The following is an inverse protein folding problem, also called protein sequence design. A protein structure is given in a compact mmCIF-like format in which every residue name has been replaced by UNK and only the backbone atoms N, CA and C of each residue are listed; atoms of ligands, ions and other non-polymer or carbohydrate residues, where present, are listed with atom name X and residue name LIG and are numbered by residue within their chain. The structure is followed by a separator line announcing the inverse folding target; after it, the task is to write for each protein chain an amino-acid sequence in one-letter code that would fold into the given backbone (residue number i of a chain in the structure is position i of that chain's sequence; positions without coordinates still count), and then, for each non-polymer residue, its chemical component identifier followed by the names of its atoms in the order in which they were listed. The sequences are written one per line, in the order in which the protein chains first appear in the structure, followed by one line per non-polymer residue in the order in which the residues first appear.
data_IF_821387543272
#
_entry.id   IF_821387543272
#
_cell.length_a   1.000
_cell.length_b   1.000
_cell.length_c   1.000
_cell.angle_alpha   90.00
_cell.angle_beta   90.00
_cell.angle_gamma   90.00
#
_symmetry.space_group_name_H-M   'P 1'
#
loop_
_entity.id
_entity.type
_entity.pdbx_description
1 polymer ?
#
# COMPACT_ATOMS: atom_id res chain seq x y z
N UNK A 1 21.10 65.61 54.89
CA UNK A 1 21.49 64.53 56.26
C UNK A 1 20.89 62.74 56.55
N UNK A 2 21.47 62.00 55.92
CA UNK A 2 20.59 60.73 56.34
C UNK A 2 18.80 60.67 56.37
N UNK A 3 18.79 59.35 55.85
CA UNK A 3 19.47 58.00 54.87
C UNK A 3 17.91 56.99 55.33
N UNK A 4 18.04 55.83 54.29
CA UNK A 4 17.42 54.68 54.56
C UNK A 4 15.97 54.59 53.39
N UNK A 5 15.83 54.12 52.87
CA UNK A 5 15.01 53.45 51.84
C UNK A 5 15.07 51.89 52.98
N UNK A 6 14.24 51.10 52.92
CA UNK A 6 13.75 49.47 52.41
C UNK A 6 13.13 48.79 52.61
N UNK A 7 12.99 48.12 50.93
CA UNK A 7 12.23 46.96 50.13
C UNK A 7 10.99 47.11 49.71
N UNK A 8 11.27 46.94 48.12
CA UNK A 8 10.33 46.64 47.29
C UNK A 8 10.88 45.40 46.93
N UNK A 9 10.05 44.18 47.57
CA UNK A 9 10.30 43.00 47.13
C UNK A 9 9.82 42.57 45.86
N UNK A 10 10.87 42.19 44.45
CA UNK A 10 9.77 41.98 43.82
C UNK A 10 9.04 40.55 43.29
N UNK A 11 7.76 40.73 43.39
CA UNK A 11 7.08 39.44 43.09
C UNK A 11 7.56 38.79 41.82
N UNK A 12 8.14 37.62 42.43
CA UNK A 12 8.90 36.41 41.09
C UNK A 12 7.49 36.09 39.80
N UNK A 13 7.83 35.80 38.85
CA UNK A 13 7.31 35.29 37.81
C UNK A 13 7.72 33.74 38.33
N UNK A 14 6.12 33.16 38.30
CA UNK A 14 5.82 31.75 37.02
C UNK A 14 4.92 31.39 37.57
N UNK A 15 3.97 31.18 36.61
CA UNK A 15 2.54 30.50 36.31
C UNK A 15 2.44 30.10 34.61
N UNK A 16 3.67 29.57 34.18
CA UNK A 16 3.43 28.23 33.36
C UNK A 16 2.72 26.72 33.40
N UNK A 17 1.43 26.81 33.07
CA UNK A 17 0.72 25.76 33.29
C UNK A 17 1.55 24.45 33.00
N UNK A 18 2.10 23.88 34.21
CA UNK A 18 2.80 22.52 33.75
C UNK A 18 2.16 21.90 32.71
N UNK A 19 3.17 21.98 31.57
CA UNK A 19 2.28 20.74 30.53
C UNK A 19 1.94 19.57 30.83
N UNK A 20 0.65 19.26 31.04
CA UNK A 20 0.06 18.48 30.86
C UNK A 20 0.72 17.08 30.14
N UNK A 21 1.43 15.63 31.03
CA UNK A 21 1.95 15.01 30.12
C UNK A 21 1.19 13.97 29.43
N UNK A 22 0.75 14.40 28.04
CA UNK A 22 0.11 13.98 27.68
C UNK A 22 0.38 12.28 27.06
N UNK A 23 -0.01 11.90 27.50
CA UNK A 23 0.33 9.75 27.83
C UNK A 23 -0.20 10.08 26.31
N UNK A 24 1.34 10.06 25.37
CA UNK A 24 0.74 9.42 23.95
C UNK A 24 0.12 7.94 23.82
N UNK A 25 -0.97 7.84 23.84
CA UNK A 25 -1.29 6.52 23.37
C UNK A 25 -1.03 5.78 22.29
N UNK A 26 -0.16 4.74 22.59
CA UNK A 26 0.61 3.68 21.72
C UNK A 26 -0.22 3.70 19.97
N UNK A 27 0.40 4.45 18.90
CA UNK A 27 -0.55 4.19 17.63
C UNK A 27 -1.35 2.92 17.40
N UNK A 28 -0.51 1.55 17.70
CA UNK A 28 -0.86 0.67 17.76
C UNK A 28 -2.42 0.16 18.91
N UNK A 29 -2.33 0.54 20.05
CA UNK A 29 -3.66 0.40 20.66
C UNK A 29 -4.85 1.49 20.09
N UNK A 30 -4.18 2.54 19.19
CA UNK A 30 -5.65 3.61 18.74
C UNK A 30 -5.85 2.14 17.27
N UNK A 31 -4.80 1.85 16.69
CA UNK A 31 -5.58 0.92 15.47
C UNK A 31 -6.56 0.36 15.90
N UNK A 32 -5.77 -0.88 17.35
CA UNK A 32 -6.74 -1.88 17.80
C UNK A 32 -8.09 -1.43 18.44
N UNK A 33 -8.35 -0.51 18.26
CA UNK A 33 -9.64 0.67 19.03
C UNK A 33 -10.73 0.54 18.05
N UNK A 34 -10.49 0.25 16.72
CA UNK A 34 -11.32 0.24 14.91
C UNK A 34 -11.68 -1.07 14.72
N UNK A 35 -12.72 -1.36 15.13
CA UNK A 35 -12.85 -2.54 14.48
C UNK A 35 -12.88 -2.82 13.32
N UNK A 36 -13.34 -1.80 12.18
CA UNK A 36 -12.84 -2.10 10.93
C UNK A 36 -11.71 -2.47 10.86
N UNK A 37 -10.67 -1.71 11.45
CA UNK A 37 -9.04 -1.65 11.28
C UNK A 37 -8.93 -2.93 11.52
N UNK A 38 -9.41 -4.07 12.53
CA UNK A 38 -8.94 -5.35 13.08
C UNK A 38 -9.00 -6.00 12.00
N UNK A 39 -10.62 -5.99 12.13
CA UNK A 39 -11.05 -7.05 10.82
C UNK A 39 -10.36 -6.79 9.68
N UNK A 40 -10.29 -5.78 8.91
CA UNK A 40 -9.18 -5.62 7.71
C UNK A 40 -7.55 -6.52 8.14
N UNK A 41 -7.25 -6.08 9.31
CA UNK A 41 -6.21 -7.37 9.33
C UNK A 41 -6.29 -8.38 9.37
N UNK A 42 -7.15 -8.59 10.00
CA UNK A 42 -7.23 -10.48 10.02
C UNK A 42 -7.65 -10.92 8.96
N UNK A 43 -8.55 -10.39 8.18
CA UNK A 43 -8.92 -10.44 6.87
C UNK A 43 -7.14 -11.00 5.71
N UNK A 44 -6.57 -9.66 5.49
CA UNK A 44 -5.06 -9.34 5.70
C UNK A 44 -4.26 -10.49 5.90
N UNK A 45 -4.27 -11.12 7.39
CA UNK A 45 -3.83 -12.07 8.05
C UNK A 45 -3.88 -13.75 7.59
N UNK A 46 -5.05 -13.57 6.75
CA UNK A 46 -5.48 -15.10 6.71
C UNK A 46 -5.18 -15.28 5.09
N UNK A 47 -5.05 -14.29 4.36
CA UNK A 47 -4.84 -14.21 3.10
C UNK A 47 -3.44 -14.09 2.96
N UNK A 48 -2.70 -13.59 3.66
CA UNK A 48 -1.19 -13.83 3.74
C UNK A 48 -0.81 -15.36 4.32
N UNK A 49 -0.67 -15.79 5.04
CA UNK A 49 -0.84 -17.05 5.35
C UNK A 49 -1.59 -18.31 5.14
N UNK A 50 -2.64 -18.09 3.75
CA UNK A 50 -3.18 -18.83 2.95
C UNK A 50 -1.88 -18.67 1.50
N UNK A 51 -1.36 -17.29 0.91
CA UNK A 51 -0.33 -17.11 0.35
C UNK A 51 0.88 -17.86 0.58
N UNK A 52 1.38 -18.13 2.19
CA UNK A 52 3.03 -18.60 2.34
C UNK A 52 2.54 -19.99 2.45
N UNK A 53 1.53 -20.73 2.97
CA UNK A 53 1.25 -22.20 3.42
C UNK A 53 0.33 -22.76 2.02
N UNK A 54 0.04 -22.25 1.39
CA UNK A 54 -1.00 -22.48 0.11
C UNK A 54 0.03 -23.55 -0.17
N UNK A 55 0.93 -23.45 -0.86
CA UNK A 55 2.05 -24.87 -1.51
C UNK A 55 1.62 -26.02 -0.62
N UNK A 56 1.61 -26.12 0.93
CA UNK A 56 1.54 -27.00 1.73
C UNK A 56 0.12 -27.44 1.91
N UNK A 57 -0.69 -26.53 2.15
CA UNK A 57 -2.13 -27.10 2.53
C UNK A 57 -2.91 -26.80 1.45
N UNK A 58 -2.87 -27.53 -0.34
CA UNK A 58 -3.52 -27.10 -1.41
C UNK A 58 -3.67 -28.38 -1.05
N UNK A 59 -5.36 -29.05 -1.60
CA UNK A 59 -5.67 -30.35 -1.43
C UNK A 59 -5.34 -30.92 -2.51
N UNK A 60 -4.96 -30.27 -3.99
CA UNK A 60 -4.45 -31.09 -5.33
C UNK A 60 -3.27 -30.20 -5.43
N UNK A 61 -2.80 -31.01 -6.75
CA UNK A 61 -1.81 -30.13 -7.35
C UNK A 61 -2.55 -29.23 -8.35
N UNK A 62 -1.76 -27.94 -8.80
CA UNK A 62 -2.31 -26.77 -9.11
C UNK A 62 -2.38 -27.00 -10.77
N UNK A 63 -2.02 -28.15 -11.11
CA UNK A 63 -1.78 -28.18 -12.67
C UNK A 63 -2.46 -29.48 -13.02
N UNK A 64 -2.58 -30.29 -12.09
CA UNK A 64 -3.49 -31.44 -12.21
C UNK A 64 -4.49 -31.75 -13.35
N UNK A 65 -4.20 -31.95 -14.43
CA UNK A 65 -5.33 -31.87 -15.39
C UNK A 65 -5.91 -32.80 -15.15
N UNK A 66 -7.64 -33.05 -14.88
CA UNK A 66 -8.54 -34.31 -15.18
C UNK A 66 -9.97 -33.64 -15.81
N UNK A 67 -10.06 -34.23 -17.27
CA UNK A 67 -10.50 -33.86 -18.54
C UNK A 67 -12.18 -34.69 -18.05
N UNK A 68 -11.65 -35.77 -17.57
CA UNK A 68 -12.98 -36.24 -17.11
C UNK A 68 -13.67 -35.60 -15.87
N UNK A 69 -13.50 -34.94 -15.11
CA UNK A 69 -14.11 -33.85 -14.25
C UNK A 69 -14.12 -32.65 -14.33
N UNK A 70 -14.04 -32.34 -15.81
CA UNK A 70 -14.22 -30.95 -16.30
C UNK A 70 -15.82 -30.03 -15.59
N UNK A 71 -15.44 -28.73 -14.88
CA UNK A 71 -16.19 -27.59 -14.55
C UNK A 71 -17.61 -28.66 -14.04
N UNK A 72 -17.13 -29.34 -12.87
CA UNK A 72 -17.94 -30.44 -11.50
C UNK A 72 -18.28 -29.02 -10.87
N UNK A 73 -19.37 -28.45 -10.08
CA UNK A 73 -19.60 -27.93 -9.29
C UNK A 73 -19.31 -27.88 -8.18
N UNK A 74 -19.21 -27.26 -6.85
CA UNK A 74 -18.81 -27.46 -5.47
C UNK A 74 -19.37 -28.67 -4.79
N UNK A 75 -18.51 -29.43 -4.24
CA UNK A 75 -18.38 -30.88 -3.89
C UNK A 75 -17.61 -30.87 -2.41
N UNK A 76 -17.91 -32.19 -2.06
CA UNK A 76 -16.84 -32.69 -0.81
C UNK A 76 -15.55 -32.80 -1.04
N UNK A 77 -15.36 -33.39 -2.38
CA UNK A 77 -13.94 -33.29 -3.28
C UNK A 77 -13.33 -31.89 -3.77
N UNK A 78 -13.95 -31.46 -4.60
CA UNK A 78 -13.69 -30.47 -5.24
C UNK A 78 -14.55 -29.14 -4.07
N UNK A 79 -14.23 -28.78 -3.28
CA UNK A 79 -14.62 -27.69 -2.08
C UNK A 79 -15.28 -26.35 -3.02
N UNK A 80 -13.98 -25.84 -4.22
CA UNK A 80 -14.76 -24.51 -5.24
C UNK A 80 -14.87 -25.17 -6.25
N UNK A 81 -15.23 -26.30 -6.66
CA UNK A 81 -15.41 -27.42 -7.81
C UNK A 81 -14.04 -26.93 -8.35
N UNK A 82 -14.12 -27.33 -10.21
CA UNK A 82 -13.04 -27.69 -11.06
C UNK A 82 -13.62 -26.86 -12.12
N UNK A 83 -12.29 -26.60 -12.76
CA UNK A 83 -12.39 -25.73 -13.76
C UNK A 83 -12.32 -26.24 -15.45
N UNK A 84 -12.51 -25.63 -16.46
CA UNK A 84 -12.44 -25.73 -17.55
C UNK A 84 -11.67 -27.27 -18.09
N UNK A 85 -10.23 -27.31 -17.31
CA UNK A 85 -9.81 -28.61 -17.01
C UNK A 85 -9.44 -29.77 -16.19
N UNK A 86 -10.77 -29.59 -15.74
CA UNK A 86 -10.87 -30.20 -14.32
C UNK A 86 -9.54 -29.96 -13.01
N UNK A 87 -9.13 -28.90 -13.46
CA UNK A 87 -8.17 -28.58 -11.88
C UNK A 87 -8.81 -28.05 -10.91
N UNK A 88 -8.49 -28.66 -9.49
CA UNK A 88 -8.96 -28.08 -8.30
C UNK A 88 -9.13 -26.41 -8.34
N UNK A 89 -10.43 -25.63 -8.37
CA UNK A 89 -10.30 -24.49 -8.13
C UNK A 89 -9.96 -23.98 -6.89
N UNK A 90 -9.72 -24.50 -5.66
CA UNK A 90 -9.42 -23.82 -4.20
C UNK A 90 -8.35 -24.16 -5.03
N UNK A 91 -7.40 -25.13 -5.05
CA UNK A 91 -5.69 -25.74 -5.01
C UNK A 91 -5.06 -24.01 -5.54
N UNK A 92 -6.19 -23.82 -7.14
CA UNK A 92 -5.66 -22.48 -8.01
C UNK A 92 -5.87 -21.26 -7.17
N UNK A 93 -6.79 -21.22 -6.42
CA UNK A 93 -7.13 -19.69 -5.82
C UNK A 93 -5.76 -19.79 -4.61
N UNK A 94 -5.59 -21.01 -3.97
CA UNK A 94 -4.68 -20.74 -2.90
C UNK A 94 -3.24 -20.38 -3.13
N UNK A 95 -2.94 -20.94 -4.47
CA UNK A 95 -1.35 -21.05 -5.13
C UNK A 95 -1.16 -19.27 -5.33
N UNK A 96 -2.70 -18.87 -6.44
CA UNK A 96 -2.51 -17.59 -7.04
C UNK A 96 -2.35 -16.26 -6.04
N UNK A 97 -3.08 -16.64 -4.40
CA UNK A 97 -2.96 -15.60 -3.48
C UNK A 97 -1.51 -15.29 -3.55
N UNK A 98 -0.23 -16.00 -3.38
CA UNK A 98 1.18 -15.81 -3.19
C UNK A 98 1.29 -15.27 -4.41
N UNK A 99 1.15 -15.20 -5.70
CA UNK A 99 1.73 -14.96 -6.87
C UNK A 99 0.93 -13.55 -6.97
N UNK A 100 -0.41 -13.03 -6.74
CA UNK A 100 -0.69 -11.56 -6.59
C UNK A 100 -0.20 -10.94 -5.53
N UNK A 101 0.10 -11.59 -4.10
CA UNK A 101 0.26 -10.48 -3.35
C UNK A 101 2.14 -10.52 -3.56
N UNK A 102 2.74 -11.30 -3.98
CA UNK A 102 4.23 -11.00 -4.40
C UNK A 102 4.31 -9.71 -5.98
N UNK A 103 3.50 -10.16 -6.67
CA UNK A 103 2.89 -8.98 -7.85
C UNK A 103 3.16 -7.65 -6.74
N UNK A 104 2.01 -7.39 -5.82
CA UNK A 104 1.53 -6.11 -5.40
C UNK A 104 2.94 -5.71 -4.38
N UNK A 105 3.38 -6.80 -3.50
CA UNK A 105 4.63 -5.99 -2.91
C UNK A 105 5.84 -5.43 -3.62
N UNK A 106 6.23 -6.49 -4.77
CA UNK A 106 7.23 -6.18 -5.47
C UNK A 106 7.00 -4.73 -6.32
N UNK A 107 6.03 -4.68 -6.47
CA UNK A 107 5.89 -3.31 -8.02
C UNK A 107 5.64 -2.65 -6.88
N UNK A 108 5.21 -2.22 -5.93
CA UNK A 108 5.15 -1.25 -4.89
C UNK A 108 5.96 -0.83 -3.87
N UNK A 109 6.51 -1.80 -3.81
CA UNK A 109 8.33 -1.82 -2.71
C UNK A 109 9.13 -0.78 -4.07
N UNK A 110 9.46 -1.35 -5.39
CA UNK A 110 9.90 -0.72 -6.46
C UNK A 110 9.27 0.83 -6.59
N UNK A 111 7.92 1.01 -6.96
CA UNK A 111 7.28 2.29 -6.70
C UNK A 111 7.85 2.99 -5.91
N UNK A 112 7.51 2.76 -4.54
CA UNK A 112 7.82 3.38 -3.25
C UNK A 112 9.35 3.42 -3.10
N UNK A 113 10.28 3.04 -3.27
CA UNK A 113 11.72 3.22 -3.20
C UNK A 113 12.10 4.31 -4.46
N UNK A 114 11.84 4.41 -5.95
CA UNK A 114 12.01 4.84 -6.98
C UNK A 114 11.20 6.21 -7.03
N UNK A 115 10.41 6.16 -6.28
CA UNK A 115 9.35 7.52 -6.25
C UNK A 115 9.46 7.88 -5.08
N UNK A 116 9.81 7.86 -3.82
CA UNK A 116 10.38 8.83 -2.71
C UNK A 116 11.66 8.89 -3.33
N UNK A 117 12.35 8.42 -3.42
CA UNK A 117 13.58 8.99 -4.08
C UNK A 117 13.41 10.43 -4.63
N UNK A 118 12.97 10.17 -6.07
CA UNK A 118 12.39 11.46 -6.99
C UNK A 118 11.77 12.44 -6.10
N UNK A 119 10.57 12.00 -5.48
CA UNK A 119 10.01 12.98 -4.77
C UNK A 119 10.95 13.68 -3.55
N UNK A 120 11.29 13.19 -2.64
CA UNK A 120 12.21 14.03 -1.91
C UNK A 120 13.14 14.89 -2.20
N UNK A 121 14.00 13.99 -3.82
CA UNK A 121 15.03 14.75 -4.18
C UNK A 121 14.44 16.31 -4.98
N UNK A 122 14.02 15.69 -5.67
CA UNK A 122 12.92 17.38 -6.41
C UNK A 122 12.78 18.00 -5.19
N UNK A 123 11.03 17.32 -3.93
CA UNK A 123 10.88 18.43 -3.43
C UNK A 123 12.14 19.42 -2.52
N UNK A 124 13.49 18.53 -2.22
CA UNK A 124 14.29 19.60 -1.36
C UNK A 124 15.23 20.61 -2.37
N UNK A 125 15.59 19.53 -3.70
CA UNK A 125 16.16 20.61 -4.47
C UNK A 125 16.10 22.32 -4.96
N UNK A 126 14.25 21.48 -5.02
CA UNK A 126 13.45 22.77 -6.23
C UNK A 126 14.27 23.15 -7.43
N UNK A 127 14.12 24.26 -7.70
CA UNK A 127 14.71 24.80 -9.57
C UNK A 127 14.38 23.76 -10.83
N UNK A 128 15.38 23.96 -11.38
CA UNK A 128 15.31 22.98 -12.46
C UNK A 128 15.20 21.27 -12.26
N UNK A 129 15.69 21.08 -11.58
CA UNK A 129 15.74 19.60 -11.12
C UNK A 129 14.44 19.23 -10.75
N UNK A 130 14.07 19.99 -9.87
CA UNK A 130 12.33 19.89 -9.44
C UNK A 130 11.27 19.96 -11.02
N UNK A 131 11.55 20.77 -11.89
CA UNK A 131 10.95 20.78 -13.02
C UNK A 131 10.96 19.75 -13.68
N UNK A 132 12.35 19.41 -14.10
CA UNK A 132 12.70 18.30 -15.26
C UNK A 132 12.25 16.45 -14.46
N UNK A 133 12.06 16.38 -13.12
CA UNK A 133 11.27 15.35 -12.60
C UNK A 133 10.37 15.55 -12.47
N UNK A 134 9.46 16.28 -12.26
CA UNK A 134 8.04 16.28 -12.29
C UNK A 134 7.67 16.40 -13.90
N UNK A 135 8.34 17.42 -14.61
CA UNK A 135 7.85 16.78 -15.95
C UNK A 135 7.92 15.41 -16.83
N UNK A 136 8.68 14.69 -16.22
CA UNK A 136 8.74 13.48 -16.16
C UNK A 136 7.58 12.80 -15.28
N UNK A 137 7.10 12.99 -13.90
CA UNK A 137 6.15 12.20 -13.93
C UNK A 137 4.83 12.94 -13.84
N UNK A 138 4.56 13.99 -14.66
CA UNK A 138 3.76 14.47 -15.50
C UNK A 138 3.04 13.88 -17.04
N UNK A 139 3.96 13.26 -17.74
CA UNK A 139 3.82 12.83 -19.03
C UNK A 139 3.55 11.54 -18.64
N UNK A 140 4.21 10.79 -17.27
CA UNK A 140 3.77 9.21 -17.25
C UNK A 140 1.97 8.89 -16.92
N UNK A 141 1.68 10.63 -16.03
CA UNK A 141 0.12 10.62 -15.51
C UNK A 141 -0.31 11.15 -16.66
N UNK A 142 -0.35 11.38 -17.98
CA UNK A 142 -0.71 11.81 -19.21
C UNK A 142 -1.80 10.35 -19.71
N UNK A 143 -0.94 9.55 -19.48
CA UNK A 143 -1.28 7.98 -19.78
C UNK A 143 -2.32 7.49 -18.60
N UNK A 144 -3.32 6.74 -19.61
CA UNK A 144 -4.16 6.15 -18.02
C UNK A 144 -3.48 5.09 -17.83
N UNK A 145 -3.40 5.23 -16.29
CA UNK A 145 -2.46 4.02 -15.18
C UNK A 145 -2.63 2.45 -16.37
N UNK A 146 -3.99 1.79 -16.02
CA UNK A 146 -3.62 0.58 -16.82
C UNK A 146 -3.14 0.37 -18.66
N UNK A 147 -3.91 1.12 -19.23
CA UNK A 147 -2.92 1.62 -20.83
C UNK A 147 -1.66 1.38 -20.87
N UNK A 148 -0.98 2.33 -20.01
CA UNK A 148 0.19 2.52 -19.83
C UNK A 148 1.22 1.32 -19.37
N UNK A 149 0.65 0.48 -18.59
CA UNK A 149 1.17 -0.71 -17.84
C UNK A 149 0.73 -1.85 -19.00
N UNK A 150 -0.16 -2.23 -19.59
CA UNK A 150 -0.48 -3.06 -20.85
C UNK A 150 0.55 -2.47 -21.80
N UNK A 151 0.93 -0.99 -22.16
CA UNK A 151 1.75 -1.11 -23.44
C UNK A 151 3.57 -1.28 -23.09
N UNK A 152 3.62 -1.42 -21.49
CA UNK A 152 4.77 -1.76 -21.07
C UNK A 152 4.98 -3.11 -20.77
N UNK A 153 3.60 -3.66 -20.81
CA UNK A 153 4.05 -5.57 -20.80
C UNK A 153 3.79 -6.21 -22.27
N UNK A 154 2.84 -5.87 -23.18
CA UNK A 154 3.35 -6.06 -24.15
C UNK A 154 4.18 -5.77 -25.32
N UNK A 155 5.11 -4.92 -24.47
CA UNK A 155 6.84 -4.67 -25.36
C UNK A 155 7.39 -5.70 -24.56
N UNK A 156 7.91 -5.71 -23.30
CA UNK A 156 8.65 -6.60 -22.65
C UNK A 156 7.87 -7.97 -22.89
N UNK A 157 6.80 -8.13 -23.82
CA UNK A 157 6.78 -9.63 -23.19
C UNK A 157 5.61 -9.86 -21.95
N UNK A 158 4.89 -10.63 -22.13
CA UNK A 158 3.99 -11.11 -20.93
C UNK A 158 4.49 -12.14 -19.87
N UNK A 159 4.52 -12.07 -18.82
CA UNK A 159 5.17 -13.03 -17.61
C UNK A 159 4.88 -11.76 -15.82
N UNK A 160 5.27 -12.48 -15.15
CA UNK A 160 5.75 -12.04 -13.60
C UNK A 160 6.41 -11.18 -13.43
N UNK A 161 7.51 -10.97 -13.64
CA UNK A 161 8.96 -9.74 -13.71
C UNK A 161 8.05 -8.65 -14.25
N UNK A 162 7.73 -8.99 -15.59
CA UNK A 162 7.09 -7.61 -16.87
C UNK A 162 6.31 -6.59 -16.26
N UNK A 163 5.20 -7.80 -15.49
CA UNK A 163 4.21 -7.09 -14.68
C UNK A 163 4.17 -6.43 -14.02
N UNK A 164 5.61 -7.04 -13.10
CA UNK A 164 5.88 -6.57 -11.84
C UNK A 164 6.39 -5.15 -11.95
N UNK A 165 7.33 -4.89 -12.89
CA UNK A 165 8.03 -4.07 -13.10
C UNK A 165 7.09 -2.64 -14.19
N UNK A 166 6.24 -3.26 -14.85
CA UNK A 166 4.95 -2.69 -15.52
C UNK A 166 4.41 -1.66 -14.19
N UNK A 167 4.17 -2.32 -13.47
CA UNK A 167 2.84 -1.70 -12.16
C UNK A 167 3.97 -0.94 -11.59
N UNK A 168 4.59 -1.13 -11.26
CA UNK A 168 5.79 -0.79 -10.24
C UNK A 168 6.59 0.74 -10.91
N UNK A 169 6.72 0.89 -12.08
CA UNK A 169 6.97 1.85 -13.24
C UNK A 169 5.91 3.21 -12.97
N UNK A 170 4.78 2.37 -13.77
CA UNK A 170 3.40 3.45 -13.48
C UNK A 170 2.68 4.44 -12.44
N UNK A 171 3.24 3.44 -11.00
CA UNK A 171 3.18 3.59 -9.85
C UNK A 171 4.04 5.02 -9.08
N UNK A 172 5.13 4.56 -9.97
CA UNK A 172 6.24 5.21 -9.68
C UNK A 172 6.20 7.10 -9.24
N UNK A 173 5.05 7.46 -9.95
CA UNK A 173 4.50 8.85 -10.29
C UNK A 173 3.58 9.50 -9.07
N UNK A 174 3.05 8.17 -8.23
CA UNK A 174 2.34 8.32 -7.34
C UNK A 174 2.86 8.92 -6.07
N UNK A 175 3.99 7.99 -5.55
CA UNK A 175 4.66 7.98 -4.47
C UNK A 175 5.61 9.23 -4.62
N UNK A 176 6.03 9.63 -5.52
CA UNK A 176 6.90 10.73 -6.11
C UNK A 176 6.44 12.04 -5.54
N UNK A 177 4.47 12.36 -6.39
CA UNK A 177 4.13 13.11 -6.31
C UNK A 177 3.52 13.72 -4.11
N UNK A 178 3.81 12.39 -3.99
CA UNK A 178 3.66 12.21 -2.49
C UNK A 178 4.25 13.09 -1.72
N UNK A 179 6.09 11.98 -1.85
CA UNK A 179 6.61 12.84 -1.28
C UNK A 179 7.35 14.02 -1.22
N UNK A 180 7.08 14.46 -2.65
CA UNK A 180 7.25 15.70 -2.80
C UNK A 180 6.74 16.84 -2.15
N UNK A 181 5.39 16.38 -1.86
CA UNK A 181 4.72 17.58 -1.57
C UNK A 181 4.43 17.53 0.02
N UNK A 182 5.00 16.12 0.83
CA UNK A 182 5.54 16.26 2.12
C UNK A 182 6.47 16.58 2.41
N UNK A 183 8.12 16.89 1.35
CA UNK A 183 9.16 17.39 1.63
C UNK A 183 9.01 18.68 1.72
N UNK A 184 8.20 19.45 0.65
CA UNK A 184 7.91 20.78 0.22
C UNK A 184 7.36 21.39 2.07
N UNK A 185 6.47 20.68 2.67
CA UNK A 185 5.93 21.14 3.88
C UNK A 185 6.90 20.93 4.91
N UNK A 186 7.95 19.58 4.91
CA UNK A 186 8.87 20.17 5.79
C UNK A 186 10.07 20.83 5.98
N UNK A 187 10.81 21.00 4.66
CA UNK A 187 11.89 22.03 4.35
C UNK A 187 11.51 23.27 4.96
N UNK A 188 10.50 23.66 5.03
CA UNK A 188 9.75 24.88 5.81
C UNK A 188 10.02 25.00 6.71
N UNK A 189 10.19 23.80 7.53
CA UNK A 189 10.20 24.15 8.82
C UNK A 189 11.00 24.62 9.65
N UNK A 190 11.22 25.23 10.94
CA UNK A 190 12.58 26.35 11.63
C UNK A 190 13.16 25.23 11.64
N UNK A 191 12.80 24.04 12.33
CA UNK A 191 14.49 22.76 12.65
C UNK A 191 14.93 22.90 11.30
N UNK A 192 14.64 22.72 10.05
CA UNK A 192 15.34 22.45 8.99
C UNK A 192 15.85 23.43 8.28
N UNK A 193 15.16 24.63 8.61
CA UNK A 193 15.83 26.22 8.01
C UNK A 193 17.58 26.25 9.37
N UNK A 194 17.06 25.90 10.68
CA UNK A 194 18.25 26.22 11.53
C UNK A 194 19.56 25.24 11.17
N UNK A 195 18.96 23.60 10.86
CA UNK A 195 20.05 22.98 10.23
C UNK A 195 20.88 22.97 9.21
N UNK A 196 19.88 23.89 8.35
CA UNK A 196 20.94 23.91 6.93
C UNK A 196 21.82 25.34 6.97
N UNK A 197 21.33 25.99 8.05
CA UNK A 197 22.00 27.51 8.28
C UNK A 197 23.41 27.27 8.80
N UNK A 198 23.49 26.23 9.51
CA UNK A 198 24.79 25.62 10.34
C UNK A 198 25.29 24.65 9.54
N UNK A 199 25.19 24.71 8.23
CA UNK A 199 25.97 24.00 7.30
C UNK A 199 25.86 22.47 6.99
N UNK A 200 25.17 21.62 7.59
CA UNK A 200 24.58 20.10 7.95
C UNK A 200 24.51 20.12 6.07
N UNK A 201 25.04 18.57 6.08
CA UNK A 201 25.32 18.58 4.50
C UNK A 201 23.59 17.74 4.38
N UNK A 202 23.24 18.04 2.92
CA UNK A 202 21.69 17.92 2.56
C UNK A 202 21.37 16.66 2.77
N UNK A 203 22.16 15.33 2.58
CA UNK A 203 22.07 14.05 2.78
C UNK A 203 22.15 13.77 4.12
N UNK A 204 22.29 14.39 5.40
CA UNK A 204 21.91 14.32 6.56
C UNK A 204 20.87 15.47 6.81
N UNK A 205 20.43 16.44 6.66
CA UNK A 205 18.85 16.74 6.59
C UNK A 205 18.03 15.90 5.81
N UNK A 206 17.90 14.82 5.17
CA UNK A 206 16.81 14.03 4.26
C UNK A 206 16.50 13.08 5.10
N UNK A 207 17.90 12.41 5.74
CA UNK A 207 18.24 11.38 6.50
C UNK A 207 17.58 11.61 7.70
N UNK A 208 17.87 13.05 8.96
CA UNK A 208 17.28 12.47 9.55
C UNK A 208 16.33 13.79 9.86
N UNK A 209 15.77 14.35 9.17
CA UNK A 209 14.72 15.28 9.50
C UNK A 209 13.61 15.06 8.53
N UNK A 210 14.57 14.96 7.31
CA UNK A 210 12.64 15.25 5.94
C UNK A 210 12.52 13.72 5.92
N UNK A 211 13.04 12.76 5.97
CA UNK A 211 12.54 11.50 5.78
C UNK A 211 11.66 10.66 7.05
N UNK A 212 11.97 10.96 8.39
CA UNK A 212 11.41 10.69 9.71
C UNK A 212 10.11 11.57 9.61
N UNK A 213 10.20 12.38 8.80
CA UNK A 213 8.40 13.69 9.12
C UNK A 213 7.42 13.61 7.82
N UNK A 214 7.95 12.48 6.89
CA UNK A 214 7.40 12.55 5.90
C UNK A 214 6.63 10.89 5.58
N UNK A 215 6.92 10.15 6.67
CA UNK A 215 6.55 8.94 6.65
C UNK A 215 5.42 8.54 7.33
N UNK A 216 4.19 9.08 7.68
CA UNK A 216 3.15 9.38 8.02
C UNK A 216 2.25 9.06 6.29
N UNK A 217 2.26 9.78 5.79
CA UNK A 217 1.73 9.99 4.21
C UNK A 217 2.19 9.15 3.20
N UNK A 218 3.70 8.76 3.25
CA UNK A 218 4.26 7.68 2.51
C UNK A 218 3.40 6.26 3.16
N UNK A 219 3.03 5.94 4.28
CA UNK A 219 2.82 4.43 4.79
C UNK A 219 1.69 4.62 4.20
N UNK A 220 0.57 5.33 4.69
CA UNK A 220 -0.66 5.47 4.07
C UNK A 220 -0.86 5.48 2.55
N UNK A 221 -0.03 6.13 1.96
CA UNK A 221 -0.03 5.91 0.53
C UNK A 221 0.22 4.27 0.11
N UNK A 222 1.71 3.65 0.87
CA UNK A 222 2.16 2.38 0.82
C UNK A 222 0.56 1.14 0.18
N UNK A 223 -0.10 1.81 1.57
CA UNK A 223 -1.39 0.44 1.63
C UNK A 223 -2.43 0.57 0.69
N UNK A 224 -2.84 2.09 0.69
CA UNK A 224 -3.52 2.24 -0.71
C UNK A 224 -3.38 1.58 -2.02
N UNK A 225 -1.76 2.12 -2.21
CA UNK A 225 -1.52 1.35 -3.55
C UNK A 225 -1.24 0.12 -3.80
N UNK A 226 -1.20 -0.58 -2.27
CA UNK A 226 -1.66 -2.84 -2.31
C UNK A 226 -2.91 -3.23 -3.04
N UNK A 227 -3.10 -2.23 -2.31
CA UNK A 227 -4.74 -2.35 -2.78
C UNK A 227 -5.19 -2.48 -4.00
N UNK A 228 -4.50 -1.28 -4.97
CA UNK A 228 -4.55 -1.20 -6.36
C UNK A 228 -3.98 -2.07 -6.64
N UNK A 229 -2.99 -2.21 -6.69
CA UNK A 229 -1.90 -2.94 -7.72
C UNK A 229 -2.23 -4.70 -7.50
N UNK A 230 -3.30 -5.02 -6.67
CA UNK A 230 -3.70 -6.38 -6.64
C UNK A 230 -4.89 -6.14 -8.13
N UNK A 231 -5.73 -5.06 -8.43
CA UNK A 231 -6.73 -4.97 -8.81
C UNK A 231 -5.76 -4.62 -10.73
N UNK A 232 -5.14 -4.08 -10.54
CA UNK A 232 -3.98 -3.60 -11.49
C UNK A 232 -3.69 -5.45 -12.23
N UNK A 233 -2.73 -5.76 -11.64
CA UNK A 233 -2.41 -7.09 -11.31
C UNK A 233 -3.44 -8.06 -12.33
N UNK A 234 -4.67 -8.39 -11.27
CA UNK A 234 -6.00 -9.17 -11.85
C UNK A 234 -6.11 -8.70 -13.37
N UNK A 235 -6.50 -7.03 -13.15
CA UNK A 235 -7.02 -6.67 -14.77
C UNK A 235 -5.73 -6.69 -15.66
N UNK A 236 -4.60 -6.72 -15.61
CA UNK A 236 -3.97 -7.37 -16.48
C UNK A 236 -3.81 -9.07 -16.99
N UNK A 237 -3.77 -9.79 -16.11
CA UNK A 237 -4.15 -11.10 -16.53
C UNK A 237 -5.48 -11.26 -17.32
N UNK A 238 -6.49 -10.70 -16.50
CA UNK A 238 -7.61 -11.06 -16.96
C UNK A 238 -7.66 -10.54 -18.48
N UNK A 239 -7.02 -9.70 -18.90
CA UNK A 239 -6.78 -9.26 -20.49
C UNK A 239 -5.61 -10.08 -20.79
N UNK A 240 -4.90 -11.15 -20.35
CA UNK A 240 -3.81 -12.55 -20.89
C UNK A 240 -2.67 -11.72 -21.15
N UNK A 241 -2.77 -10.38 -20.49
CA UNK A 241 -1.04 -9.95 -20.62
C UNK A 241 -0.51 -10.06 -19.00
N UNK A 242 -0.67 -10.54 -18.01
CA UNK A 242 -0.37 -10.87 -16.99
C UNK A 242 0.27 -12.05 -16.96
N UNK A 243 0.09 -12.57 -15.58
CA UNK A 243 1.16 -14.06 -15.54
C UNK A 243 0.71 -14.89 -16.29
N UNK A 244 1.43 -15.96 -17.21
CA UNK A 244 1.07 -17.25 -18.26
C UNK A 244 0.92 -18.10 -17.84
N UNK A 245 0.16 -18.90 -18.33
CA UNK A 245 0.22 -20.28 -17.65
C UNK A 245 1.35 -21.30 -17.55
N UNK A 246 2.08 -22.14 -16.33
CA UNK A 246 1.18 -22.94 -15.83
C UNK A 246 0.95 -22.16 -14.94
N UNK A 247 1.46 -21.11 -14.24
CA UNK A 247 1.15 -20.27 -12.71
C UNK A 247 -0.05 -20.42 -12.85
N UNK A 248 -1.13 -20.12 -11.71
CA UNK A 248 -2.25 -19.37 -11.65
C UNK A 248 -2.10 -18.17 -11.23
N UNK A 249 -3.21 -17.33 -11.93
CA UNK A 249 -3.16 -15.91 -11.07
C UNK A 249 -4.78 -15.42 -10.83
N UNK A 250 -5.41 -15.06 -9.84
CA UNK A 250 -6.48 -14.55 -9.96
C UNK A 250 -7.87 -13.65 -11.01
N UNK A 251 -6.87 -12.79 -11.27
CA UNK A 251 -6.79 -12.53 -13.04
C UNK A 251 -7.13 -13.49 -14.25
N UNK A 252 -5.96 -14.46 -13.88
CA UNK A 252 -6.14 -15.23 -15.27
C UNK A 252 -7.40 -16.44 -15.35
N UNK A 253 -7.48 -16.81 -14.14
CA UNK A 253 -8.89 -17.58 -13.43
C UNK A 253 -9.65 -17.10 -14.02
N UNK A 254 -10.24 -15.65 -14.03
CA UNK A 254 -11.65 -15.03 -14.46
C UNK A 254 -11.42 -14.79 -15.26
N UNK A 255 -9.98 -14.78 -16.10
CA UNK A 255 -10.27 -14.80 -18.52
C UNK A 255 -10.63 -15.96 -18.20
N UNK A 256 -10.00 -17.53 -17.59
CA UNK A 256 -10.68 -18.68 -18.05
C UNK A 256 -12.10 -18.66 -18.22
N UNK A 257 -12.59 -18.19 -16.60
CA UNK A 257 -14.07 -18.22 -16.64
C UNK A 257 -15.17 -17.53 -17.27
N UNK A 258 -14.72 -16.97 -18.19
CA UNK A 258 -15.67 -15.95 -19.27
C UNK A 258 -16.29 -16.41 -20.17
N UNK A 259 -16.08 -17.66 -20.50
CA UNK A 259 -17.10 -18.35 -21.30
C UNK A 259 -17.78 -19.31 -20.78
N UNK A 260 -17.73 -19.53 -19.35
CA UNK A 260 -18.14 -20.51 -18.63
C UNK A 260 -18.99 -20.00 -17.35
N UNK A 261 -19.22 -18.57 -17.69
CA UNK A 261 -20.36 -18.35 -16.45
C UNK A 261 -21.54 -18.58 -16.20
N UNK A 262 -21.93 -19.08 -17.37
CA UNK A 262 -23.63 -19.53 -17.09
C UNK A 262 -23.58 -21.30 -16.88
N UNK A 263 -22.40 -21.78 -16.82
CA UNK A 263 -22.59 -23.03 -16.60
C UNK A 263 -21.60 -22.91 -15.21
N UNK A 264 -20.52 -22.97 -14.89
CA UNK A 264 -19.61 -22.86 -13.75
C UNK A 264 -19.37 -21.53 -13.18
N UNK A 265 -20.49 -20.79 -12.59
CA UNK A 265 -20.12 -19.25 -11.75
C UNK A 265 -19.03 -20.08 -10.89
N UNK A 266 -18.73 -20.66 -10.49
CA UNK A 266 -17.67 -20.62 -9.19
C UNK A 266 -16.21 -20.15 -9.93
N UNK A 267 -16.44 -20.51 -11.05
CA UNK A 267 -14.59 -20.15 -11.28
C UNK A 267 -14.85 -18.54 -11.84
N UNK A 268 -15.75 -17.93 -11.73
CA UNK A 268 -15.22 -16.46 -11.06
C UNK A 268 -15.85 -15.81 -10.05
N UNK A 269 -16.32 -16.72 -9.44
CA UNK A 269 -17.35 -16.18 -7.84
C UNK A 269 -15.67 -15.54 -6.91
N UNK A 270 -15.28 -16.75 -6.97
CA UNK A 270 -14.02 -17.49 -5.95
C UNK A 270 -13.06 -16.54 -5.82
N UNK A 271 -12.46 -16.59 -7.36
CA UNK A 271 -10.84 -16.01 -7.41
C UNK A 271 -11.82 -14.45 -7.38
N UNK A 272 -12.86 -14.04 -7.70
CA UNK A 272 -13.52 -12.71 -7.95
C UNK A 272 -13.19 -11.99 -6.49
N UNK A 273 -14.20 -13.03 -5.47
CA UNK A 273 -14.09 -12.96 -4.32
C UNK A 273 -12.62 -13.13 -3.55
N UNK A 274 -11.81 -13.15 -4.14
CA UNK A 274 -10.10 -13.47 -3.11
C UNK A 274 -9.92 -12.07 -3.45
N UNK A 275 -9.92 -11.89 -4.67
CA UNK A 275 -9.15 -10.65 -5.13
C UNK A 275 -10.15 -9.31 -4.42
N UNK A 276 -11.13 -9.34 -4.17
CA UNK A 276 -12.22 -8.23 -3.62
C UNK A 276 -11.87 -8.35 -2.03
N UNK A 277 -11.42 -9.48 -1.66
CA UNK A 277 -11.51 -9.30 -0.10
C UNK A 277 -10.07 -8.79 0.64
N UNK A 278 -9.02 -9.14 -0.43
CA UNK A 278 -7.95 -8.68 -0.38
C UNK A 278 -7.62 -7.09 -0.66
N UNK A 279 -7.94 -6.83 -1.32
CA UNK A 279 -7.96 -5.28 -1.97
C UNK A 279 -8.55 -4.39 -0.85
N UNK A 280 -10.23 -4.74 -0.74
CA UNK A 280 -11.18 -4.37 0.23
C UNK A 280 -9.47 -4.43 1.54
N UNK A 281 -9.27 -5.49 2.06
CA UNK A 281 -8.55 -5.47 3.46
C UNK A 281 -7.43 -4.69 3.41
N UNK A 282 -6.40 -4.19 2.26
CA UNK A 282 -5.45 -3.66 2.24
C UNK A 282 -5.94 -2.06 2.01
N UNK A 283 -6.95 -1.73 1.55
CA UNK A 283 -7.28 -0.16 1.78
C UNK A 283 -8.40 -0.47 2.77
N UNK A 284 -9.25 -0.88 3.73
CA UNK A 284 -9.59 -0.36 5.31
C UNK A 284 -8.15 -0.29 6.11
N UNK A 285 -7.52 -1.43 6.00
CA UNK A 285 -6.24 -1.34 6.68
C UNK A 285 -5.76 0.33 6.71
N UNK A 286 -5.35 0.55 5.40
CA UNK A 286 -4.81 1.81 5.03
C UNK A 286 -5.51 2.98 5.31
N UNK A 287 -7.39 3.11 5.04
CA UNK A 287 -7.76 3.96 6.25
C UNK A 287 -8.01 3.75 7.99
N UNK A 288 -7.45 2.79 8.35
CA UNK A 288 -7.27 3.04 9.63
C UNK A 288 -5.38 3.47 10.20
N UNK A 289 -4.69 2.86 8.72
CA UNK A 289 -3.47 3.57 9.74
C UNK A 289 -3.43 5.34 9.14
N UNK A 290 -4.35 5.38 8.89
CA UNK A 290 -4.43 7.31 8.20
C UNK A 290 -4.65 7.79 9.47
N UNK A 291 -6.04 7.16 10.04
CA UNK A 291 -6.81 7.83 11.11
C UNK A 291 -5.93 8.01 12.06
N UNK A 292 -5.13 6.97 12.46
CA UNK A 292 -3.79 6.74 13.76
C UNK A 292 -2.70 8.16 12.74
N UNK A 293 -2.65 8.42 12.12
CA UNK A 293 -1.47 8.68 11.56
C UNK A 293 -1.49 10.64 11.73
N UNK A 294 -2.71 10.89 11.47
CA UNK A 294 -3.09 11.79 11.43
C UNK A 294 -3.41 12.65 12.71
N UNK A 295 -2.61 13.32 13.37
CA UNK A 295 -2.84 14.50 14.48
C UNK A 295 -3.63 15.11 14.55
N UNK A 296 -4.95 15.79 13.86
CA UNK A 296 -5.93 16.35 14.10
C UNK A 296 -6.95 15.15 14.63
N UNK A 297 -7.34 13.76 13.99
CA UNK A 297 -7.70 13.03 14.40
C UNK A 297 -7.64 12.31 15.96
N UNK A 298 -6.55 12.31 15.92
CA UNK A 298 -5.56 11.89 17.54
C UNK A 298 -6.65 12.73 18.61
N UNK A 299 -6.51 13.88 18.24
CA UNK A 299 -7.11 14.66 19.20
C UNK A 299 -8.73 14.36 19.26
N UNK A 300 -9.15 14.37 18.57
CA UNK A 300 -11.00 13.90 18.34
C UNK A 300 -11.43 12.18 19.24
N UNK A 301 -10.45 11.55 18.85
CA UNK A 301 -10.67 9.97 19.23
C UNK A 301 -10.20 9.94 20.64
N UNK A 302 -9.21 10.62 21.22
CA UNK A 302 -8.96 10.67 22.38
C UNK A 302 -9.70 11.56 23.75
N UNK A 303 -10.80 12.79 22.59
CA UNK A 303 -11.55 13.37 23.56
C UNK A 303 -12.66 12.68 23.81
N UNK A 304 -13.30 11.73 22.47
CA UNK A 304 -14.33 11.06 22.87
C UNK A 304 -13.93 9.80 23.76
N UNK A 305 -13.29 9.32 23.75
CA UNK A 305 -12.67 8.45 24.87
C UNK A 305 -12.76 8.67 26.55
N UNK A 306 -12.53 10.04 26.71
CA UNK A 306 -12.37 11.03 28.36
C UNK A 306 -14.21 11.18 28.96
N UNK A 307 -15.20 10.77 27.60
CA UNK A 307 -16.05 10.93 27.95
C UNK A 307 -16.90 9.44 28.29
#
# INVERSE_FOLDING_TARGET
MTDQNPQATPQAASGVPAAEERTRVAAWRLLLSNPVTVVSAVLLFIVVFVALLGPWIAPYGVNDVDVANQLQPPSASHWFGTDDLGRDVLSRVMIASGVSLQVAFVSVAFAFVVGVLVGVVSGYAGGLLDTVLMRLVDVMFAFPVLLLALAIVAILAPGLATTMLAIGIVYTPIFARVARASTLSVRVEPYVQVSRTMGTPWASILGRHVLPNITGPIIVQTSLSLAFAILAESALSFLGLGIQPPAPSWGGMLFAAQGFISQAWWMSLFPGAAIFVTALSFNLLGDGMRDVLDPKQRTLIESRRKR
#
